data_IF_802763639616
#
_entry.id   IF_802763639616
#
_cell.length_a   1.000
_cell.length_b   1.000
_cell.length_c   1.000
_cell.angle_alpha   90.00
_cell.angle_beta   90.00
_cell.angle_gamma   90.00
#
_symmetry.space_group_name_H-M   'P 1'
#
loop_
_entity.id
_entity.type
_entity.pdbx_description
1 polymer ?
#
# COMPACT_ATOMS: atom_id res chain seq x y z
N UNK A 1 -69.70 -37.80 40.67
CA UNK A 1 -70.64 -37.37 39.88
C UNK A 1 -70.22 -36.24 38.89
N UNK A 2 -69.30 -36.15 38.27
CA UNK A 2 -69.18 -36.92 37.08
C UNK A 2 -67.70 -37.21 36.49
N UNK A 3 -67.43 -37.92 35.52
CA UNK A 3 -66.57 -38.22 35.03
C UNK A 3 -66.20 -37.19 33.94
N UNK A 4 -64.77 -36.67 33.31
CA UNK A 4 -64.11 -37.90 32.72
C UNK A 4 -64.07 -37.23 31.21
N UNK A 5 -62.68 -38.06 30.82
CA UNK A 5 -62.19 -38.11 29.43
C UNK A 5 -61.71 -36.86 28.31
N UNK A 6 -60.30 -37.71 27.80
CA UNK A 6 -59.38 -37.30 27.36
C UNK A 6 -59.80 -37.44 25.70
N UNK A 7 -59.23 -36.60 24.52
CA UNK A 7 -58.60 -36.90 23.22
C UNK A 7 -59.74 -35.75 22.34
N UNK A 8 -58.76 -34.66 21.33
CA UNK A 8 -58.17 -35.31 20.37
C UNK A 8 -57.79 -33.97 19.22
N UNK A 9 -56.90 -34.15 18.61
CA UNK A 9 -56.06 -32.98 17.83
C UNK A 9 -56.97 -32.03 16.97
N UNK A 10 -56.56 -30.93 16.97
CA UNK A 10 -56.39 -30.30 15.48
C UNK A 10 -55.31 -29.24 15.65
N UNK A 11 -54.57 -29.42 14.68
CA UNK A 11 -53.79 -28.88 13.53
C UNK A 11 -54.68 -27.49 13.47
N UNK A 12 -53.53 -26.42 14.06
CA UNK A 12 -53.36 -25.10 13.55
C UNK A 12 -51.97 -24.82 13.26
N UNK A 13 -50.86 -24.57 12.52
CA UNK A 13 -50.21 -24.17 12.58
C UNK A 13 -50.51 -22.41 12.10
N UNK A 14 -49.63 -21.41 13.33
CA UNK A 14 -49.91 -20.00 12.67
C UNK A 14 -48.82 -19.79 12.43
N UNK A 15 -48.62 -19.59 11.43
CA UNK A 15 -47.78 -18.43 10.54
C UNK A 15 -48.41 -17.43 10.68
N UNK A 16 -48.00 -16.37 11.24
CA UNK A 16 -48.01 -14.81 10.78
C UNK A 16 -46.76 -13.80 10.77
N UNK A 17 -46.06 -13.23 10.31
CA UNK A 17 -45.00 -12.13 9.82
C UNK A 17 -45.37 -11.34 10.80
N UNK A 18 -43.64 -11.71 11.49
CA UNK A 18 -43.46 -10.44 12.21
C UNK A 18 -42.69 -9.60 11.01
N UNK A 19 -43.56 -8.19 10.69
CA UNK A 19 -42.87 -7.38 10.17
C UNK A 19 -41.38 -6.73 10.37
N UNK A 20 -40.34 -7.17 10.22
CA UNK A 20 -39.25 -6.64 10.49
C UNK A 20 -38.95 -5.89 9.21
N UNK A 21 -39.31 -4.37 9.63
CA UNK A 21 -38.56 -3.25 9.18
C UNK A 21 -36.73 -3.65 9.41
N UNK A 22 -36.64 -4.69 8.54
CA UNK A 22 -34.94 -4.50 8.27
C UNK A 22 -34.12 -3.19 8.32
N UNK A 23 -34.52 -2.32 9.06
CA UNK A 23 -33.26 -1.64 9.12
C UNK A 23 -31.62 -2.01 9.06
N UNK A 24 -31.56 -2.28 7.53
CA UNK A 24 -30.26 -2.33 6.69
C UNK A 24 -29.02 -1.98 7.93
N UNK A 25 -28.67 -2.01 8.96
CA UNK A 25 -27.77 -1.50 9.21
C UNK A 25 -26.38 -2.25 8.48
N UNK A 26 -26.35 -1.28 7.30
CA UNK A 26 -24.69 -1.47 6.99
C UNK A 26 -23.63 -1.83 7.68
N UNK A 27 -23.25 -2.65 8.22
CA UNK A 27 -21.38 -2.95 9.06
C UNK A 27 -20.73 -2.54 7.90
N UNK A 28 -19.89 -1.84 8.17
CA UNK A 28 -18.83 -1.33 7.09
C UNK A 28 -18.15 -2.57 6.34
N UNK A 29 -17.97 -2.89 5.79
CA UNK A 29 -17.25 -4.39 4.90
C UNK A 29 -15.85 -3.91 5.00
N UNK A 30 -15.19 -4.23 5.77
CA UNK A 30 -14.12 -4.63 5.64
C UNK A 30 -13.57 -4.99 4.29
N UNK A 31 -12.91 -3.63 3.43
CA UNK A 31 -12.33 -4.14 2.63
C UNK A 31 -11.23 -4.86 2.23
N UNK A 32 -11.31 -6.17 1.70
CA UNK A 32 -10.36 -7.04 1.69
C UNK A 32 -9.42 -6.04 0.76
N UNK A 33 -7.85 -6.02 1.31
CA UNK A 33 -6.79 -5.72 0.74
C UNK A 33 -6.44 -6.96 -0.26
N UNK A 34 -6.61 -6.61 -1.76
CA UNK A 34 -6.93 -7.84 -2.73
C UNK A 34 -5.45 -8.49 -2.79
N UNK A 35 -6.01 -9.60 -2.27
CA UNK A 35 -4.75 -10.69 -2.02
C UNK A 35 -5.28 -11.73 -3.37
N UNK A 36 -6.20 -11.20 -4.76
CA UNK A 36 -6.41 -11.81 -5.83
C UNK A 36 -5.86 -11.06 -7.09
N UNK A 37 -5.01 -11.40 -7.12
CA UNK A 37 -4.61 -11.24 -8.71
C UNK A 37 -5.68 -11.21 -9.24
N UNK A 38 -6.38 -10.10 -10.23
CA UNK A 38 -7.54 -10.07 -11.61
C UNK A 38 -8.68 -8.78 -10.77
N UNK A 39 -8.13 -7.44 -10.32
CA UNK A 39 -8.74 -6.09 -10.80
C UNK A 39 -8.12 -5.17 -10.20
N UNK A 40 -7.72 -4.08 -10.95
CA UNK A 40 -6.84 -2.94 -10.06
C UNK A 40 -7.14 -2.25 -9.39
N UNK A 41 -7.06 -2.06 -8.52
CA UNK A 41 -6.89 -1.04 -7.21
C UNK A 41 -5.75 -0.80 -6.97
N UNK A 42 -4.76 0.83 -6.27
CA UNK A 42 -3.73 0.71 -6.05
C UNK A 42 -2.97 0.14 -4.74
N UNK A 43 -2.11 -0.93 -5.78
CA UNK A 43 -1.58 -1.92 -4.34
C UNK A 43 -0.56 -1.57 -3.46
N UNK A 44 -0.41 -1.60 -2.46
CA UNK A 44 -0.02 -0.76 -1.00
C UNK A 44 -0.67 -1.29 0.26
N UNK A 45 -1.62 -1.15 0.47
CA UNK A 45 -2.70 -1.42 1.47
C UNK A 45 -2.42 -2.85 2.02
N UNK A 46 -2.18 -3.89 2.97
CA UNK A 46 -2.06 -5.22 3.65
C UNK A 46 -3.48 -5.28 4.44
N UNK A 47 -4.16 -4.14 5.28
CA UNK A 47 -5.04 -4.54 6.38
C UNK A 47 -5.52 -3.30 6.57
N UNK A 48 -6.64 -3.34 6.85
CA UNK A 48 -7.81 -2.04 7.07
C UNK A 48 -8.38 -2.30 8.61
N UNK A 49 -8.52 -1.51 9.36
CA UNK A 49 -9.05 -1.66 10.90
C UNK A 49 -10.60 -2.07 11.15
N UNK A 50 -10.94 -2.96 11.90
CA UNK A 50 -12.32 -2.58 12.06
C UNK A 50 -12.71 -2.70 13.46
N UNK A 51 -13.52 -1.42 13.71
CA UNK A 51 -13.94 -1.45 14.77
C UNK A 51 -14.38 -2.33 16.13
N UNK A 52 -13.51 -2.06 17.39
CA UNK A 52 -13.98 -2.67 18.25
C UNK A 52 -14.13 -1.89 19.28
N UNK A 53 -14.90 -2.24 19.88
CA UNK A 53 -15.68 -1.10 21.48
C UNK A 53 -14.30 -1.47 22.33
N UNK A 54 -13.86 0.11 23.02
CA UNK A 54 -13.19 -0.10 24.04
C UNK A 54 -13.94 0.37 24.71
N UNK A 55 -14.23 0.03 25.83
CA UNK A 55 -14.77 0.37 27.60
C UNK A 55 -13.66 1.41 28.09
N UNK A 56 -14.23 2.37 28.38
CA UNK A 56 -13.94 4.09 28.83
C UNK A 56 -14.39 4.93 28.05
N UNK A 57 -15.50 5.36 28.51
CA UNK A 57 -16.09 6.74 28.31
C UNK A 57 -16.48 7.54 29.59
N UNK A 58 -15.39 8.67 29.81
CA UNK A 58 -15.68 9.39 31.17
C UNK A 58 -16.12 10.47 30.47
N UNK A 59 -17.28 11.19 31.34
CA UNK A 59 -17.56 12.68 31.42
C UNK A 59 -16.58 13.34 32.48
N UNK A 60 -15.83 14.01 32.54
CA UNK A 60 -15.45 14.79 32.95
C UNK A 60 -15.88 16.26 33.20
N UNK A 61 -16.96 16.52 34.67
CA UNK A 61 -18.02 17.67 34.50
C UNK A 61 -16.62 18.50 35.12
N UNK A 62 -15.59 18.93 35.77
CA UNK A 62 -15.23 20.04 35.88
C UNK A 62 -14.53 20.65 34.76
N UNK A 63 -13.68 19.83 33.74
CA UNK A 63 -13.60 20.12 32.76
C UNK A 63 -14.21 20.63 31.37
N UNK A 64 -15.42 20.29 31.52
CA UNK A 64 -16.64 19.66 30.57
C UNK A 64 -16.05 18.92 29.02
N UNK A 65 -15.17 18.28 29.35
CA UNK A 65 -14.64 16.94 27.96
C UNK A 65 -14.98 16.20 28.67
N UNK A 66 -14.73 15.02 27.48
CA UNK A 66 -14.59 13.54 27.43
C UNK A 66 -13.27 12.57 27.65
N UNK A 67 -13.02 12.22 28.19
CA UNK A 67 -11.91 11.01 28.49
C UNK A 67 -12.60 9.86 27.59
N UNK A 68 -11.91 9.71 25.99
CA UNK A 68 -12.69 8.96 25.30
C UNK A 68 -11.84 8.06 24.80
N UNK A 69 -12.14 6.74 24.84
CA UNK A 69 -11.08 5.94 23.77
C UNK A 69 -11.87 5.23 22.81
N UNK A 70 -11.13 4.82 21.30
CA UNK A 70 -11.11 4.15 20.14
C UNK A 70 -10.67 3.48 20.54
N UNK A 71 -10.52 2.55 19.51
CA UNK A 71 -10.17 0.84 19.31
C UNK A 71 -10.77 0.10 17.59
N UNK A 72 -9.78 0.18 16.94
CA UNK A 72 -9.88 -1.20 15.51
C UNK A 72 -8.57 -2.25 16.30
N UNK A 73 -9.74 -3.10 15.58
CA UNK A 73 -8.87 -4.58 15.51
C UNK A 73 -8.75 -4.89 13.87
N UNK A 74 -7.09 -5.33 13.78
CA UNK A 74 -6.38 -5.54 12.51
C UNK A 74 -6.15 -6.50 12.28
N UNK A 75 -5.98 -6.97 10.94
CA UNK A 75 -5.37 -8.18 10.38
C UNK A 75 -4.83 -8.00 9.03
N UNK A 76 -3.52 -8.41 8.80
CA UNK A 76 -2.25 -8.45 7.94
C UNK A 76 -1.93 -9.84 8.12
N UNK A 77 -1.51 -9.76 6.23
CA UNK A 77 -1.24 -11.17 5.47
C UNK A 77 0.50 -11.23 5.73
N UNK A 78 1.38 -10.13 5.74
CA UNK A 78 3.09 -9.89 5.48
C UNK A 78 3.45 -9.52 6.76
N UNK A 79 4.89 -10.30 6.72
CA UNK A 79 5.59 -9.60 8.21
C UNK A 79 6.05 -8.11 7.45
N UNK A 80 6.85 -7.57 8.28
CA UNK A 80 6.73 -6.09 8.40
C UNK A 80 6.26 -5.13 7.66
N UNK A 81 4.94 -5.27 7.83
CA UNK A 81 3.86 -4.01 7.86
C UNK A 81 3.81 -2.73 8.72
N UNK A 82 3.99 -2.14 7.95
CA UNK A 82 3.71 -0.63 8.36
C UNK A 82 2.73 -0.98 8.97
N UNK A 83 1.95 -0.21 10.50
CA UNK A 83 0.88 -0.11 11.07
C UNK A 83 0.38 1.50 11.08
N UNK A 84 -0.63 2.07 10.39
CA UNK A 84 -0.84 3.65 11.11
C UNK A 84 -1.77 3.73 11.64
N UNK A 85 -1.82 4.31 12.50
CA UNK A 85 -3.10 4.81 12.96
C UNK A 85 -3.64 6.67 12.57
N UNK A 86 -4.63 6.53 11.80
CA UNK A 86 -4.75 7.75 11.54
C UNK A 86 -6.03 8.46 12.99
N UNK A 87 -5.78 9.37 13.52
CA UNK A 87 -7.24 10.05 13.98
C UNK A 87 -7.65 11.07 14.07
N UNK A 88 -8.98 11.84 13.83
CA UNK A 88 -9.29 12.83 14.35
C UNK A 88 -10.41 13.49 14.61
N UNK A 89 -9.97 14.55 15.81
CA UNK A 89 -11.36 15.35 16.36
C UNK A 89 -11.97 16.84 15.95
N UNK A 90 -12.73 16.12 15.19
CA UNK A 90 -14.17 17.33 14.05
C UNK A 90 -14.14 18.41 14.71
N UNK A 91 -14.02 19.56 14.59
CA UNK A 91 -14.10 20.58 15.01
C UNK A 91 -13.97 21.29 16.87
N UNK A 92 -13.03 20.34 16.67
CA UNK A 92 -12.47 20.15 18.35
C UNK A 92 -11.27 20.93 18.63
N UNK A 93 -10.95 22.06 17.66
CA UNK A 93 -9.79 22.60 17.87
C UNK A 93 -9.78 24.56 17.81
N UNK A 94 -10.80 25.03 18.86
CA UNK A 94 -11.73 25.91 18.63
C UNK A 94 -10.90 27.33 19.45
N UNK A 95 -11.00 28.35 18.92
CA UNK A 95 -10.37 29.39 19.55
C UNK A 95 -10.71 29.58 21.63
N UNK A 96 -10.08 29.44 22.11
CA UNK A 96 -10.56 29.45 23.38
C UNK A 96 -10.78 28.11 24.46
N UNK A 97 -10.99 26.96 23.95
CA UNK A 97 -10.54 26.01 24.29
C UNK A 97 -9.47 25.48 24.42
N UNK A 98 -9.27 24.39 25.54
CA UNK A 98 -8.31 23.47 25.65
C UNK A 98 -8.47 22.93 24.48
N UNK A 99 -7.35 22.96 23.86
CA UNK A 99 -7.09 21.47 22.66
C UNK A 99 -7.30 20.29 22.83
N UNK A 100 -8.06 18.93 21.91
CA UNK A 100 -7.99 18.08 22.61
C UNK A 100 -6.30 17.05 22.29
N UNK A 101 -6.35 16.40 22.92
CA UNK A 101 -4.85 15.72 23.27
C UNK A 101 -5.55 14.05 22.58
N UNK A 102 -4.35 13.07 21.63
CA UNK A 102 -4.13 11.79 21.40
C UNK A 102 -3.37 11.66 22.77
N UNK A 103 -3.60 11.28 23.63
CA UNK A 103 -2.54 10.87 24.88
C UNK A 103 -1.99 10.03 24.72
N UNK A 104 -2.27 8.65 24.07
CA UNK A 104 -1.40 7.27 24.04
C UNK A 104 -2.18 6.73 23.11
N UNK A 105 -1.14 5.73 22.36
CA UNK A 105 -1.47 4.45 21.74
C UNK A 105 -1.37 3.11 22.22
N UNK A 106 -2.45 2.55 22.76
CA UNK A 106 -1.97 1.11 22.93
C UNK A 106 -2.15 -0.55 22.34
N UNK A 107 -1.25 -0.92 22.33
CA UNK A 107 -1.48 -2.19 21.23
C UNK A 107 -2.13 -3.35 21.86
N UNK A 108 -2.49 -4.68 21.56
CA UNK A 108 -2.59 -5.59 22.05
C UNK A 108 -1.53 -6.83 22.02
N UNK A 109 -0.43 -6.59 21.00
CA UNK A 109 0.65 -7.33 20.94
C UNK A 109 2.13 -6.57 21.28
N UNK A 110 1.77 -5.67 21.45
CA UNK A 110 2.96 -4.94 22.36
C UNK A 110 3.82 -3.81 21.34
N UNK A 111 3.09 -3.90 20.11
CA UNK A 111 3.47 -2.54 19.29
C UNK A 111 3.64 -1.29 19.60
N UNK A 112 4.85 -0.90 19.26
CA UNK A 112 5.19 0.66 20.21
C UNK A 112 5.03 1.59 19.23
N UNK A 113 3.60 2.37 19.58
CA UNK A 113 3.57 3.62 18.21
C UNK A 113 4.45 4.67 18.51
N UNK A 114 5.03 5.50 17.49
CA UNK A 114 5.59 6.65 17.56
C UNK A 114 4.87 8.16 16.90
N UNK A 115 4.65 9.20 17.28
CA UNK A 115 4.09 10.28 16.63
C UNK A 115 4.75 10.53 15.67
N UNK A 116 3.88 10.68 14.26
CA UNK A 116 4.56 11.21 12.95
C UNK A 116 4.19 12.25 12.79
N UNK A 117 2.85 13.01 13.06
CA UNK A 117 2.51 14.32 13.05
C UNK A 117 1.43 15.00 13.93
N UNK A 118 1.11 16.09 14.41
CA UNK A 118 -0.33 16.54 15.60
C UNK A 118 -0.06 17.69 14.83
N UNK A 119 -1.81 18.27 14.54
CA UNK A 119 -2.55 19.25 13.56
C UNK A 119 -3.51 19.72 14.56
N UNK A 120 -3.65 20.92 14.44
CA UNK A 120 -4.80 21.22 15.75
C UNK A 120 -5.26 23.06 14.83
N UNK A 121 -5.96 22.93 14.13
CA UNK A 121 -6.66 23.85 13.76
C UNK A 121 -7.83 24.17 12.81
N UNK A 122 -8.88 24.65 13.53
CA UNK A 122 -10.32 23.93 13.25
C UNK A 122 -10.85 22.44 14.06
N UNK A 123 -9.85 21.73 13.36
CA UNK A 123 -9.99 20.36 14.20
C UNK A 123 -8.51 19.90 14.48
N UNK A 124 -8.75 18.77 15.05
CA UNK A 124 -7.48 18.17 15.10
C UNK A 124 -7.38 16.98 14.37
N UNK A 125 -6.41 16.78 13.70
CA UNK A 125 -5.50 15.41 13.40
C UNK A 125 -4.05 14.74 13.59
N UNK A 126 -3.84 13.53 13.24
CA UNK A 126 -3.06 12.53 13.97
C UNK A 126 -2.73 11.88 13.50
N UNK A 127 -1.75 11.46 13.62
CA UNK A 127 -1.22 10.02 12.82
C UNK A 127 0.27 9.76 13.84
N UNK A 128 0.26 8.71 14.31
CA UNK A 128 0.79 7.37 14.73
C UNK A 128 1.21 6.14 13.67
N UNK A 129 2.29 5.44 14.41
CA UNK A 129 2.77 4.47 13.05
C UNK A 129 3.64 3.44 14.03
N UNK A 130 3.36 2.37 13.96
CA UNK A 130 5.03 1.49 14.22
C UNK A 130 4.89 0.19 13.56
N UNK A 131 6.06 -0.54 13.38
CA UNK A 131 5.96 -1.35 12.54
C UNK A 131 5.70 -3.01 12.92
N UNK A 132 4.90 -3.70 12.59
CA UNK A 132 4.84 -5.18 12.93
C UNK A 132 5.25 -6.44 12.43
N UNK A 133 6.39 -6.80 13.07
CA UNK A 133 7.43 -7.73 12.69
C UNK A 133 7.45 -9.10 11.90
N UNK A 134 5.71 -9.38 12.38
CA UNK A 134 4.89 -10.86 11.66
C UNK A 134 3.46 -9.98 11.43
N UNK A 135 3.36 -11.08 10.72
CA UNK A 135 1.49 -10.52 9.97
C UNK A 135 0.32 -10.74 11.55
N UNK A 136 -0.32 -9.26 11.24
CA UNK A 136 -1.04 -9.62 12.75
C UNK A 136 -2.76 -10.17 12.46
N UNK A 137 -3.33 -11.00 13.30
CA UNK A 137 -4.37 -11.62 13.53
C UNK A 137 -5.58 -11.20 14.27
N UNK A 138 -6.38 -10.37 14.26
CA UNK A 138 -7.34 -9.41 14.84
C UNK A 138 -6.72 -8.99 16.40
N UNK A 139 -5.98 -8.19 15.57
CA UNK A 139 -4.73 -7.54 16.81
C UNK A 139 -5.60 -6.12 17.04
N UNK A 140 -6.16 -5.66 18.62
CA UNK A 140 -6.65 -4.78 18.79
C UNK A 140 -4.94 -3.33 19.41
N UNK A 141 -5.87 -2.52 18.31
CA UNK A 141 -4.93 -0.73 18.39
C UNK A 141 -5.78 0.08 19.33
N UNK A 142 -5.75 0.41 19.89
CA UNK A 142 -6.69 1.69 21.12
C UNK A 142 -6.10 2.74 21.14
N UNK A 143 -6.77 3.98 21.36
CA UNK A 143 -5.73 5.32 21.81
C UNK A 143 -7.16 6.09 22.75
N UNK A 144 -6.37 6.69 23.49
CA UNK A 144 -7.00 7.30 24.74
C UNK A 144 -6.87 8.78 23.99
N UNK A 145 -7.50 9.72 24.47
CA UNK A 145 -7.81 10.87 24.42
C UNK A 145 -8.49 11.71 25.27
N UNK A 146 -8.17 13.00 25.85
CA UNK A 146 -8.41 13.79 26.70
C UNK A 146 -9.02 15.18 26.06
N UNK A 147 -9.66 15.99 26.50
CA UNK A 147 -10.09 16.92 26.08
C UNK A 147 -11.08 16.89 24.44
N UNK A 148 -11.60 16.16 24.63
CA UNK A 148 -13.07 15.73 23.41
C UNK A 148 -13.78 16.53 23.68
N UNK A 149 -14.11 17.47 22.75
CA UNK A 149 -15.58 18.50 22.43
C UNK A 149 -16.10 18.37 20.99
N UNK A 150 -15.40 17.06 20.37
CA UNK A 150 -16.71 17.29 19.14
C UNK A 150 -16.55 15.56 18.64
N UNK A 151 -16.93 15.28 17.22
CA UNK A 151 -16.85 14.14 16.58
C UNK A 151 -15.06 13.61 16.81
N UNK A 152 -14.95 12.25 17.63
CA UNK A 152 -13.91 11.88 17.17
C UNK A 152 -13.85 10.30 16.44
N UNK A 153 -13.19 10.62 15.31
CA UNK A 153 -12.78 9.44 14.44
C UNK A 153 -11.42 9.14 14.85
N UNK A 154 -11.33 7.61 14.26
CA UNK A 154 -10.37 6.94 14.56
C UNK A 154 -9.88 5.52 13.19
N UNK A 155 -9.12 5.18 12.41
CA UNK A 155 -9.11 4.59 11.71
C UNK A 155 -7.45 4.01 11.57
N UNK A 156 -7.43 2.52 11.55
CA UNK A 156 -6.21 1.76 11.73
C UNK A 156 -5.81 1.12 10.06
N UNK A 157 -4.70 1.26 9.48
CA UNK A 157 -4.26 0.61 8.15
C UNK A 157 -2.83 -0.14 8.38
N UNK A 158 -2.92 -0.87 7.65
CA UNK A 158 -1.73 -1.43 7.55
C UNK A 158 -0.93 -1.60 5.97
N UNK A 159 0.36 -0.94 5.84
CA UNK A 159 0.81 -0.86 4.55
C UNK A 159 1.97 -1.82 4.37
N UNK A 160 2.01 -2.86 3.37
CA UNK A 160 3.16 -3.37 3.21
C UNK A 160 4.09 -3.23 2.10
N UNK A 161 5.21 -3.66 1.91
CA UNK A 161 6.32 -3.41 1.17
C UNK A 161 6.77 -1.90 1.38
N UNK A 162 6.56 -1.14 2.47
CA UNK A 162 7.00 -0.14 2.61
C UNK A 162 8.82 0.04 2.92
N UNK A 163 9.81 0.97 2.59
CA UNK A 163 11.21 0.92 2.22
C UNK A 163 11.69 1.43 4.53
N UNK A 164 11.91 0.57 4.85
CA UNK A 164 12.10 1.12 6.51
C UNK A 164 13.63 1.82 6.51
N UNK A 165 14.30 2.01 5.57
CA UNK A 165 15.36 2.85 5.65
C UNK A 165 15.06 4.38 5.34
N UNK A 166 13.33 4.70 4.78
CA UNK A 166 13.38 5.97 4.81
C UNK A 166 11.41 5.31 4.94
N UNK A 167 10.86 5.20 5.96
CA UNK A 167 9.37 4.75 6.32
C UNK A 167 8.34 5.95 5.47
N UNK A 168 8.85 6.96 5.79
CA UNK A 168 7.66 8.51 5.04
C UNK A 168 8.83 9.20 4.00
N UNK A 169 7.88 9.41 2.90
CA UNK A 169 9.10 10.31 1.74
C UNK A 169 9.51 11.94 2.65
N UNK A 170 11.12 11.83 2.07
CA UNK A 170 11.62 12.87 2.81
C UNK A 170 11.27 14.19 1.74
N UNK A 171 10.55 14.24 0.81
CA UNK A 171 9.93 15.64 0.30
C UNK A 171 9.36 16.76 1.11
N UNK A 172 10.30 17.76 0.89
CA UNK A 172 9.64 18.60 2.17
C UNK A 172 8.25 19.25 2.13
N UNK A 173 7.59 19.15 1.27
CA UNK A 173 6.56 19.65 1.37
C UNK A 173 5.20 18.32 1.85
N UNK A 174 5.94 17.28 2.80
CA UNK A 174 5.15 16.63 3.42
C UNK A 174 5.58 16.35 4.83
N UNK A 175 4.70 15.94 5.69
CA UNK A 175 3.50 16.15 5.70
C UNK A 175 3.01 17.61 5.11
N UNK A 176 1.90 17.75 4.13
CA UNK A 176 0.86 18.91 3.74
C UNK A 176 -0.31 18.59 4.86
N UNK A 177 -0.20 19.98 5.64
CA UNK A 177 -1.36 20.11 6.50
C UNK A 177 -2.19 21.52 6.11
N UNK A 178 -3.49 21.28 5.74
CA UNK A 178 -4.64 22.62 5.46
C UNK A 178 -5.16 22.92 6.44
N UNK A 179 -5.27 24.01 6.58
CA UNK A 179 -6.85 24.25 7.33
C UNK A 179 -7.72 24.74 6.51
N UNK A 180 -9.20 24.56 6.34
CA UNK A 180 -10.28 24.82 5.44
C UNK A 180 -11.25 25.39 6.31
N UNK A 181 -11.64 26.79 5.27
CA UNK A 181 -12.94 27.40 5.64
C UNK A 181 -13.96 26.81 5.19
N UNK A 182 -14.73 26.39 6.64
CA UNK A 182 -16.32 25.67 6.00
C UNK A 182 -17.15 26.63 6.15
N UNK A 183 -16.85 28.28 6.41
CA UNK A 183 -17.93 29.23 5.77
C UNK A 183 -17.55 29.85 5.04
N UNK A 184 -16.59 29.47 3.75
CA UNK A 184 -16.50 30.10 2.92
C UNK A 184 -17.85 30.37 1.51
N UNK A 185 -17.96 31.03 0.57
CA UNK A 185 -18.93 31.56 -0.46
C UNK A 185 -18.74 29.71 -0.76
N UNK A 186 -20.07 29.54 -1.43
CA UNK A 186 -20.59 28.37 -2.23
C UNK A 186 -19.75 28.44 -3.72
N UNK A 187 -19.13 27.58 -4.59
CA UNK A 187 -18.96 26.16 -3.82
C UNK A 187 -18.06 26.14 -3.22
N UNK A 188 -17.96 25.44 -1.97
CA UNK A 188 -17.20 24.97 -0.82
C UNK A 188 -16.01 23.56 -1.56
N UNK A 189 -14.71 24.61 -1.36
CA UNK A 189 -13.42 23.12 -1.84
C UNK A 189 -12.57 23.91 -0.90
N UNK A 190 -11.66 22.62 -0.90
CA UNK A 190 -10.56 22.60 0.36
C UNK A 190 -9.30 21.73 -0.72
N UNK A 191 -8.47 22.48 -0.96
CA UNK A 191 -7.10 21.76 -1.79
C UNK A 191 -6.00 21.91 -0.93
N UNK A 192 -5.39 21.09 -1.34
CA UNK A 192 -3.41 20.98 -0.98
C UNK A 192 -2.52 21.05 -2.06
N UNK A 193 -1.26 20.79 -1.89
CA UNK A 193 -0.03 20.50 -2.74
C UNK A 193 0.69 20.05 -2.47
N UNK A 194 1.55 18.74 -3.28
CA UNK A 194 2.61 18.02 -2.43
C UNK A 194 3.49 17.77 -3.63
N UNK A 195 4.30 17.11 -3.30
CA UNK A 195 5.66 16.21 -4.18
C UNK A 195 5.86 15.11 -3.35
N UNK A 196 6.05 14.10 -4.23
CA UNK A 196 6.40 12.75 -3.54
C UNK A 196 7.95 12.62 -4.53
N UNK A 197 8.38 11.93 -3.57
CA UNK A 197 10.10 11.47 -4.60
C UNK A 197 10.42 9.87 -5.17
N UNK A 198 9.28 9.51 -5.14
CA UNK A 198 9.64 8.17 -5.55
C UNK A 198 8.29 7.36 -5.59
N UNK A 199 8.11 6.03 -5.38
CA UNK A 199 7.11 5.05 -5.76
C UNK A 199 6.46 5.33 -4.38
N UNK A 200 5.38 5.80 -3.71
CA UNK A 200 4.73 6.21 -2.38
C UNK A 200 3.09 5.88 -2.58
N UNK A 201 2.60 5.37 -1.07
CA UNK A 201 1.24 5.65 -0.78
C UNK A 201 1.19 6.53 -0.17
N UNK A 202 0.55 7.47 -0.28
CA UNK A 202 -0.47 8.49 -0.68
C UNK A 202 -1.43 8.42 0.95
N UNK A 203 -1.43 8.69 2.15
CA UNK A 203 -3.07 9.02 2.53
C UNK A 203 -3.18 10.57 2.88
N UNK A 204 -4.49 10.72 2.44
CA UNK A 204 -4.73 11.92 3.43
C UNK A 204 -6.12 11.95 3.84
N UNK A 205 -6.05 12.37 5.49
CA UNK A 205 -6.79 12.42 6.30
C UNK A 205 -7.45 13.99 6.13
N UNK A 206 -8.73 13.61 6.15
CA UNK A 206 -9.64 14.70 5.67
C UNK A 206 -10.93 15.05 6.63
N UNK A 207 -10.55 15.92 7.73
CA UNK A 207 -11.87 16.29 8.71
C UNK A 207 -13.15 17.19 8.11
N UNK A 208 -14.37 16.71 7.86
CA UNK A 208 -15.58 17.44 7.34
C UNK A 208 -16.42 17.69 8.74
N UNK A 209 -17.13 18.49 8.13
CA UNK A 209 -18.12 19.05 9.18
C UNK A 209 -19.18 18.03 9.08
N UNK A 210 -20.87 18.33 9.11
CA UNK A 210 -21.94 17.70 9.38
C UNK A 210 -22.63 17.19 7.90
N UNK A 211 -21.81 17.62 6.89
CA UNK A 211 -21.75 17.11 4.93
C UNK A 211 -21.49 16.12 4.76
N UNK A 212 -22.13 15.70 3.36
CA UNK A 212 -21.50 14.81 2.70
C UNK A 212 -20.02 14.56 2.06
N UNK A 213 -19.57 13.47 2.17
CA UNK A 213 -17.74 13.79 1.95
C UNK A 213 -17.74 14.13 1.14
N UNK A 214 -16.29 14.16 0.75
CA UNK A 214 -15.53 14.77 -0.04
C UNK A 214 -15.38 13.97 -1.98
N UNK A 215 -15.86 14.47 -2.86
CA UNK A 215 -15.81 13.70 -3.86
C UNK A 215 -13.89 13.04 -4.14
N UNK A 216 -14.29 11.72 -4.25
CA UNK A 216 -12.83 11.33 -4.11
C UNK A 216 -11.94 11.56 -5.39
N UNK A 217 -11.03 11.91 -5.46
CA UNK A 217 -10.41 12.71 -6.45
C UNK A 217 -9.53 11.07 -7.53
N UNK A 218 -9.55 11.48 -8.73
CA UNK A 218 -9.34 10.66 -9.76
C UNK A 218 -8.01 9.59 -9.23
N UNK A 219 -8.34 8.49 -8.82
CA UNK A 219 -7.22 7.36 -8.71
C UNK A 219 -6.91 7.02 -6.87
N UNK A 220 -7.59 8.14 -6.27
CA UNK A 220 -7.85 7.58 -4.54
C UNK A 220 -8.95 6.96 -4.67
N UNK A 221 -8.92 6.26 -3.24
CA UNK A 221 -9.96 4.87 -2.69
C UNK A 221 -10.03 5.69 -1.39
N UNK A 222 -11.10 5.50 -0.99
CA UNK A 222 -11.93 5.85 0.41
C UNK A 222 -11.62 4.72 1.64
N UNK A 223 -10.82 4.90 2.41
CA UNK A 223 -10.78 3.99 3.88
C UNK A 223 -10.23 4.74 5.05
N UNK A 224 -11.23 5.27 5.65
CA UNK A 224 -12.76 4.46 6.00
C UNK A 224 -14.29 5.38 5.00
N UNK A 225 -15.18 4.95 4.53
CA UNK A 225 -16.00 5.54 4.46
C UNK A 225 -17.07 6.61 5.45
N UNK A 226 -17.20 7.91 5.63
CA UNK A 226 -18.04 8.53 6.76
C UNK A 226 -18.17 10.15 6.83
N UNK A 227 -19.08 10.95 6.89
CA UNK A 227 -19.38 12.23 6.85
C UNK A 227 -18.66 13.16 8.00
N UNK A 228 -18.15 12.83 8.86
CA UNK A 228 -16.99 13.60 9.78
C UNK A 228 -15.78 13.55 9.27
N UNK A 229 -15.46 12.56 8.80
CA UNK A 229 -14.09 12.10 8.49
C UNK A 229 -14.04 11.65 7.72
N UNK A 230 -12.78 11.01 6.53
CA UNK A 230 -12.56 10.37 5.62
C UNK A 230 -11.08 10.07 5.51
N UNK A 231 -10.49 9.17 5.15
CA UNK A 231 -9.20 8.58 4.62
C UNK A 231 -9.78 8.34 3.50
N UNK A 232 -8.57 8.95 2.88
CA UNK A 232 -8.49 8.42 1.08
C UNK A 232 -7.14 8.28 0.98
N UNK A 233 -6.77 7.35 0.14
CA UNK A 233 -4.97 6.90 -0.31
C UNK A 233 -5.06 6.48 -2.02
N UNK A 234 -4.31 6.62 -2.52
CA UNK A 234 -3.49 6.54 -3.61
C UNK A 234 -2.23 6.03 -3.96
N UNK A 235 -1.62 4.88 -4.38
CA UNK A 235 -0.51 4.96 -4.61
C UNK A 235 -0.02 4.68 -6.09
N UNK A 236 1.38 6.32 -5.92
CA UNK A 236 1.52 6.30 -6.92
C UNK A 236 2.65 5.69 -7.37
N UNK A 237 2.94 5.26 -8.71
CA UNK A 237 4.24 4.18 -9.22
C UNK A 237 5.51 4.68 -9.18
N UNK A 238 5.56 6.42 -9.16
CA UNK A 238 6.61 6.88 -9.67
C UNK A 238 6.50 8.40 -8.93
N UNK A 239 7.28 9.19 -8.61
CA UNK A 239 7.62 10.57 -7.99
C UNK A 239 6.72 11.70 -9.11
N UNK A 240 5.93 12.27 -7.94
CA UNK A 240 4.63 13.32 -8.30
C UNK A 240 5.46 15.02 -8.18
N UNK A 241 5.27 15.67 -8.64
CA UNK A 241 5.81 17.14 -8.40
C UNK A 241 4.60 17.85 -8.40
N UNK A 242 4.77 18.51 -7.78
CA UNK A 242 2.93 19.95 -7.00
C UNK A 242 1.87 18.57 -8.03
N UNK A 243 1.54 18.00 -7.24
CA UNK A 243 0.16 17.18 -7.17
C UNK A 243 -0.88 17.72 -6.37
N UNK A 244 -1.58 18.02 -6.67
CA UNK A 244 -2.91 19.43 -6.20
C UNK A 244 -4.01 17.94 -5.60
N UNK A 245 -4.58 17.89 -4.08
CA UNK A 245 -5.37 17.07 -3.46
C UNK A 245 -6.60 17.80 -3.52
N UNK A 246 -7.91 17.70 -4.19
CA UNK A 246 -8.66 18.88 -3.46
C UNK A 246 -10.10 17.74 -2.87
N UNK A 247 -10.79 18.28 -1.83
CA UNK A 247 -11.59 18.16 -1.31
C UNK A 247 -12.66 19.04 -2.20
N UNK A 248 -13.71 18.43 -3.02
CA UNK A 248 -14.66 19.46 -3.69
C UNK A 248 -16.14 18.59 -3.39
N UNK A 249 -17.24 19.77 -3.38
CA UNK A 249 -18.64 18.93 -3.54
C UNK A 249 -18.83 18.73 -5.35
N UNK A 250 -19.96 17.34 -5.75
CA UNK A 250 -20.77 17.94 -6.74
C UNK A 250 -21.61 19.29 -6.69
N UNK A 251 -21.83 19.73 -8.00
CA UNK A 251 -22.90 20.67 -7.91
C UNK A 251 -24.43 20.45 -7.30
N UNK A 252 -24.47 19.43 -6.89
CA UNK A 252 -25.69 18.50 -6.03
C UNK A 252 -25.68 18.27 -4.57
N UNK A 253 -24.77 18.50 -4.18
CA UNK A 253 -24.51 17.94 -3.07
C UNK A 253 -23.09 19.00 -2.02
N UNK A 254 -23.27 19.34 -1.11
CA UNK A 254 -22.47 19.92 -0.34
C UNK A 254 -21.00 19.49 0.63
N UNK A 255 -20.10 19.91 0.50
CA UNK A 255 -18.87 19.58 1.57
C UNK A 255 -18.40 20.38 2.34
N UNK A 256 -17.78 20.35 3.82
CA UNK A 256 -17.42 21.03 4.57
C UNK A 256 -16.30 20.62 5.32
N UNK A 257 -15.17 20.82 4.46
CA UNK A 257 -13.91 20.30 4.74
C UNK A 257 -13.81 21.48 5.78
N UNK A 258 -13.01 20.81 7.14
CA UNK A 258 -12.98 21.87 7.82
C UNK A 258 -11.34 21.72 8.04
N UNK A 259 -10.49 20.75 7.45
CA UNK A 259 -9.00 20.54 7.74
C UNK A 259 -8.40 19.44 7.15
N UNK A 260 -7.18 18.99 6.43
CA UNK A 260 -7.00 17.97 5.68
C UNK A 260 -5.35 17.65 6.02
N UNK A 261 -4.68 16.38 6.46
CA UNK A 261 -3.40 16.48 5.92
C UNK A 261 -3.04 15.51 5.14
N UNK A 262 -1.82 15.58 4.60
CA UNK A 262 -1.89 14.54 3.29
C UNK A 262 -0.42 14.01 3.92
N UNK A 263 -0.01 12.72 3.95
CA UNK A 263 1.69 12.22 4.43
C UNK A 263 1.74 10.91 3.06
N UNK A 264 3.09 10.46 2.68
CA UNK A 264 3.30 9.76 2.09
C UNK A 264 4.25 8.59 2.64
N UNK A 265 4.04 7.86 2.09
CA UNK A 265 4.85 6.26 2.85
C UNK A 265 5.63 5.63 1.55
N UNK A 266 6.85 6.19 1.73
CA UNK A 266 7.81 5.55 0.56
C UNK A 266 7.86 3.57 0.31
N UNK A 267 6.91 3.46 -0.63
CA UNK A 267 7.16 1.63 -0.95
C UNK A 267 8.36 1.21 -1.89
N UNK A 268 8.67 0.34 -1.41
CA UNK A 268 9.88 -0.47 -1.84
C UNK A 268 9.56 -0.82 -3.64
N UNK A 269 10.71 -0.31 -4.69
CA UNK A 269 10.45 -0.58 -5.45
C UNK A 269 10.42 -2.54 -5.66
N UNK A 270 9.74 -2.86 -6.50
CA UNK A 270 9.48 -4.04 -6.85
C UNK A 270 10.88 -4.63 -7.00
N UNK A 271 12.03 -5.42 -6.94
CA UNK A 271 13.18 -5.59 -7.42
C UNK A 271 12.66 -7.00 -8.23
N UNK A 272 12.35 -6.83 -9.31
CA UNK A 272 12.30 -8.33 -9.86
C UNK A 272 13.48 -9.08 -10.45
N UNK A 273 13.27 -10.20 -9.63
CA UNK A 273 14.68 -10.83 -10.14
C UNK A 273 14.26 -11.75 -11.57
N UNK A 274 15.31 -11.21 -12.72
CA UNK A 274 15.17 -12.27 -13.86
C UNK A 274 16.49 -13.46 -14.39
N UNK A 275 16.10 -14.24 -14.97
CA UNK A 275 16.84 -15.34 -15.01
C UNK A 275 17.43 -15.16 -16.53
N UNK A 276 18.22 -14.47 -17.05
CA UNK A 276 19.30 -14.85 -18.14
C UNK A 276 19.51 -16.42 -18.62
N UNK A 277 18.97 -17.00 -20.08
CA UNK A 277 19.85 -18.55 -19.81
C UNK A 277 19.54 -18.58 -21.18
N UNK A 278 20.96 -19.26 -21.85
CA UNK A 278 21.44 -19.39 -22.90
C UNK A 278 21.95 -20.82 -23.43
N UNK A 279 22.43 -21.53 -24.14
CA UNK A 279 23.35 -22.49 -24.73
C UNK A 279 24.30 -21.66 -25.47
N UNK A 280 25.87 -21.90 -25.34
CA UNK A 280 27.09 -21.68 -25.86
C UNK A 280 27.69 -23.35 -26.26
N UNK A 281 28.16 -22.74 -27.60
CA UNK A 281 28.89 -24.14 -28.55
C UNK A 281 30.58 -23.51 -27.83
N UNK A 282 31.35 -24.49 -27.66
CA UNK A 282 32.90 -24.24 -27.43
C UNK A 282 33.15 -23.81 -26.53
N UNK A 283 32.06 -23.09 -25.91
CA UNK A 283 32.45 -22.38 -24.68
C UNK A 283 33.33 -23.33 -23.16
N UNK A 284 34.82 -23.55 -23.24
CA UNK A 284 35.55 -24.50 -22.86
C UNK A 284 36.19 -23.63 -22.32
N UNK A 285 37.33 -22.40 -22.15
CA UNK A 285 38.19 -21.66 -21.52
C UNK A 285 37.53 -20.90 -20.81
N UNK A 286 38.43 -20.83 -19.84
CA UNK A 286 38.27 -19.88 -18.71
C UNK A 286 38.44 -18.62 -18.61
N UNK A 287 37.09 -17.45 -18.01
CA UNK A 287 37.08 -16.60 -18.52
C UNK A 287 36.76 -16.07 -20.35
N UNK A 288 36.68 -17.02 -21.03
CA UNK A 288 36.45 -16.80 -22.32
C UNK A 288 35.24 -15.99 -23.43
N UNK A 289 34.36 -16.09 -22.19
CA UNK A 289 33.05 -15.32 -22.87
C UNK A 289 32.49 -13.84 -21.89
N UNK A 290 32.71 -12.93 -22.37
CA UNK A 290 32.18 -11.71 -21.37
C UNK A 290 30.50 -11.25 -21.42
N UNK A 291 29.51 -11.05 -20.70
CA UNK A 291 28.83 -10.75 -20.70
C UNK A 291 28.86 -9.39 -20.20
N UNK A 292 27.36 -8.29 -21.21
CA UNK A 292 27.59 -6.55 -20.56
C UNK A 292 26.18 -6.89 -20.99
N UNK A 293 25.34 -6.27 -20.01
CA UNK A 293 23.67 -6.34 -19.73
C UNK A 293 23.78 -4.25 -19.69
N UNK A 294 23.39 -3.81 -20.59
CA UNK A 294 23.16 -2.09 -20.69
C UNK A 294 24.58 -1.61 -20.60
N UNK A 295 25.56 -2.45 -21.57
CA UNK A 295 26.87 -1.54 -20.97
C UNK A 295 27.74 -1.95 -19.66
N UNK A 296 26.84 -2.26 -18.83
CA UNK A 296 27.29 -3.06 -17.41
C UNK A 296 27.82 -3.95 -17.12
N UNK A 297 28.93 -4.86 -16.63
CA UNK A 297 29.76 -5.90 -16.68
C UNK A 297 28.47 -6.68 -16.27
N UNK A 298 27.90 -8.32 -16.69
CA UNK A 298 27.57 -8.61 -15.57
C UNK A 298 27.93 -10.16 -15.35
N UNK A 299 28.87 -11.27 -16.71
CA UNK A 299 29.64 -12.34 -15.90
C UNK A 299 30.40 -12.58 -16.89
N UNK A 300 31.35 -13.17 -16.63
CA UNK A 300 32.69 -13.68 -17.65
C UNK A 300 32.53 -15.37 -17.47
N UNK A 301 32.33 -16.24 -18.75
CA UNK A 301 31.93 -17.54 -18.71
C UNK A 301 32.73 -18.15 -19.77
N UNK A 302 33.01 -19.56 -19.02
CA UNK A 302 33.02 -20.23 -18.04
C UNK A 302 33.64 -19.44 -16.92
N UNK A 303 33.39 -19.62 -15.65
CA UNK A 303 34.79 -18.89 -14.80
C UNK A 303 35.66 -20.15 -14.96
N UNK A 304 35.87 -20.89 -15.29
CA UNK A 304 37.27 -21.83 -15.20
C UNK A 304 37.07 -22.68 -16.35
N UNK A 305 38.84 -22.69 -16.75
CA UNK A 305 38.57 -24.02 -17.93
C UNK A 305 37.74 -25.45 -17.75
N UNK A 306 36.49 -25.32 -18.35
CA UNK A 306 36.07 -26.26 -18.61
C UNK A 306 36.10 -27.27 -20.23
N UNK A 307 36.87 -27.56 -20.21
CA UNK A 307 37.22 -28.72 -21.07
C UNK A 307 35.81 -29.73 -21.58
N UNK A 308 35.41 -30.63 -20.77
CA UNK A 308 33.91 -30.60 -21.05
C UNK A 308 33.01 -30.46 -22.33
N UNK A 309 33.21 -29.19 -22.48
CA UNK A 309 32.09 -27.87 -23.16
C UNK A 309 32.74 -28.44 -24.67
N UNK A 310 34.09 -28.26 -24.86
CA UNK A 310 34.74 -28.22 -26.09
C UNK A 310 34.18 -28.43 -27.29
N UNK A 311 33.76 -27.87 -28.56
CA UNK A 311 32.97 -29.10 -29.55
C UNK A 311 31.57 -29.34 -29.27
N UNK A 312 31.13 -29.14 -27.92
CA UNK A 312 29.54 -28.99 -27.13
C UNK A 312 29.12 -28.04 -27.12
N UNK A 313 27.87 -28.39 -26.64
CA UNK A 313 26.47 -27.43 -26.47
C UNK A 313 26.62 -27.32 -25.02
N UNK A 314 26.85 -26.58 -23.87
CA UNK A 314 26.48 -26.29 -22.54
C UNK A 314 25.55 -25.02 -22.41
N UNK A 315 24.42 -25.22 -20.94
CA UNK A 315 23.97 -24.42 -20.92
C UNK A 315 24.24 -23.66 -19.93
N UNK A 316 24.08 -22.04 -20.03
CA UNK A 316 24.94 -21.22 -19.45
C UNK A 316 23.38 -20.16 -19.07
N UNK A 317 22.98 -19.77 -17.29
CA UNK A 317 22.35 -18.75 -17.13
C UNK A 317 23.17 -18.15 -15.89
N UNK A 318 22.19 -16.96 -15.43
CA UNK A 318 22.62 -16.08 -14.85
C UNK A 318 21.40 -15.11 -14.32
N UNK A 319 21.60 -14.69 -13.13
CA UNK A 319 20.13 -14.26 -12.28
C UNK A 319 20.66 -12.58 -12.18
N UNK A 320 19.98 -12.10 -12.34
CA UNK A 320 20.13 -10.37 -12.33
C UNK A 320 18.51 -9.47 -12.07
N UNK A 321 19.34 -8.38 -11.38
CA UNK A 321 18.32 -7.55 -10.86
C UNK A 321 18.20 -6.49 -11.90
N UNK A 322 19.05 -5.85 -12.33
CA UNK A 322 19.33 -5.03 -13.07
C UNK A 322 18.75 -4.33 -14.42
N UNK A 323 17.87 -5.33 -14.75
CA UNK A 323 16.94 -4.89 -16.11
C UNK A 323 16.34 -3.72 -16.18
N UNK A 324 15.90 -2.74 -17.22
CA UNK A 324 14.88 -1.73 -16.67
C UNK A 324 13.72 -2.26 -17.82
N UNK A 325 12.96 -0.92 -17.13
CA UNK A 325 11.12 -0.92 -18.04
C UNK A 325 12.14 -1.16 -19.62
N UNK A 326 11.64 -1.61 -20.21
CA UNK A 326 11.63 -1.49 -21.84
C UNK A 326 12.64 -1.92 -22.44
N UNK A 327 13.47 -1.48 -23.20
CA UNK A 327 14.78 -1.96 -23.84
C UNK A 327 15.86 -2.40 -23.46
N UNK A 328 16.20 -3.40 -22.96
CA UNK A 328 17.66 -3.96 -22.64
C UNK A 328 18.30 -4.39 -23.86
N UNK A 329 20.03 -4.45 -23.66
CA UNK A 329 20.74 -4.69 -24.48
C UNK A 329 21.78 -5.63 -24.28
N UNK A 330 21.43 -7.04 -23.93
CA UNK A 330 23.12 -7.94 -23.96
C UNK A 330 23.39 -8.58 -24.80
N UNK A 331 25.22 -7.77 -24.54
CA UNK A 331 26.37 -8.61 -25.23
C UNK A 331 27.46 -9.15 -24.67
N UNK A 332 27.57 -10.14 -25.75
CA UNK A 332 28.73 -11.44 -25.56
C UNK A 332 30.05 -10.52 -26.24
N UNK A 333 30.96 -10.88 -25.63
CA UNK A 333 32.52 -10.56 -26.23
C UNK A 333 33.17 -11.89 -26.30
N UNK A 334 33.81 -12.25 -27.21
CA UNK A 334 34.64 -13.34 -27.59
C UNK A 334 36.49 -12.95 -26.83
N UNK A 335 36.86 -14.08 -25.81
CA UNK A 335 38.16 -13.48 -25.71
C UNK A 335 39.05 -13.90 -26.68
N UNK A 336 40.39 -12.40 -26.46
CA UNK A 336 41.16 -12.79 -27.74
C UNK A 336 42.60 -13.62 -27.77
N UNK A 337 42.81 -14.56 -26.53
CA UNK A 337 43.38 -15.65 -26.71
C UNK A 337 42.70 -16.73 -27.43
N UNK A 338 41.57 -17.09 -27.58
CA UNK A 338 40.62 -18.06 -28.55
C UNK A 338 40.15 -17.68 -29.85
N UNK A 339 40.95 -16.88 -30.46
CA UNK A 339 40.49 -16.47 -32.09
C UNK A 339 40.72 -17.41 -33.14
N UNK A 340 41.38 -18.53 -32.74
CA UNK A 340 40.92 -19.67 -33.71
C UNK A 340 40.29 -20.47 -33.68
N UNK A 341 39.08 -20.75 -33.05
CA UNK A 341 37.87 -21.17 -32.77
C UNK A 341 36.70 -20.38 -33.01
N UNK A 342 35.80 -20.60 -33.01
CA UNK A 342 34.65 -19.81 -33.75
C UNK A 342 33.25 -20.64 -32.59
N UNK A 343 32.94 -20.00 -31.62
CA UNK A 343 32.03 -20.10 -30.94
C UNK A 343 30.75 -19.79 -31.22
N UNK A 344 29.51 -20.36 -30.21
CA UNK A 344 27.94 -20.12 -30.75
C UNK A 344 27.39 -20.18 -29.65
N UNK A 345 26.18 -19.08 -29.62
CA UNK A 345 25.13 -18.96 -28.91
C UNK A 345 24.06 -19.25 -29.07
N UNK A 346 23.15 -20.05 -28.56
CA UNK A 346 22.04 -20.31 -28.90
C UNK A 346 20.75 -20.27 -27.68
N UNK A 347 19.33 -20.15 -28.47
CA UNK A 347 18.28 -20.35 -27.38
C UNK A 347 18.35 -19.37 -25.82
N UNK A 348 18.82 -18.76 -26.47
CA UNK A 348 18.63 -17.26 -25.70
C UNK A 348 17.36 -17.11 -25.08
N UNK A 349 17.31 -16.92 -23.81
CA UNK A 349 15.38 -16.76 -22.70
C UNK A 349 15.93 -15.55 -21.78
N UNK A 350 14.98 -14.87 -21.79
CA UNK A 350 14.52 -14.06 -20.13
C UNK A 350 13.66 -14.37 -19.46
N UNK A 351 13.69 -15.26 -18.33
CA UNK A 351 12.42 -15.28 -17.28
C UNK A 351 12.37 -14.30 -16.14
N UNK A 352 11.45 -13.63 -15.63
CA UNK A 352 10.70 -14.23 -14.14
C UNK A 352 10.81 -15.06 -13.25
N UNK A 353 11.14 -16.26 -13.64
CA UNK A 353 10.51 -17.37 -13.16
C UNK A 353 9.04 -17.90 -13.14
N UNK A 354 8.24 -16.96 -13.25
CA UNK A 354 6.60 -17.04 -13.96
C UNK A 354 6.49 -16.68 -15.34
N UNK A 355 7.01 -16.22 -16.09
CA UNK A 355 6.87 -15.95 -16.96
C UNK A 355 7.86 -15.84 -18.17
N UNK A 356 8.26 -16.49 -19.35
CA UNK A 356 8.95 -16.16 -20.40
C UNK A 356 8.83 -14.24 -20.96
N UNK A 357 10.19 -13.39 -20.69
CA UNK A 357 9.61 -12.06 -21.23
C UNK A 357 10.49 -12.32 -22.77
N UNK A 358 11.55 -13.40 -23.10
CA UNK A 358 11.77 -12.85 -24.21
C UNK A 358 12.43 -14.37 -24.42
N UNK A 359 12.44 -14.55 -25.85
CA UNK A 359 12.77 -15.77 -26.32
C UNK A 359 13.47 -15.57 -27.91
N UNK A 360 14.73 -16.22 -28.21
CA UNK A 360 15.31 -16.21 -29.55
C UNK A 360 16.48 -17.91 -29.73
N UNK A 361 15.46 -18.49 -30.76
CA UNK A 361 16.37 -19.84 -30.78
C UNK A 361 17.27 -19.81 -32.13
N UNK A 362 17.84 -18.64 -32.51
CA UNK A 362 18.31 -18.20 -33.43
C UNK A 362 20.10 -19.03 -32.99
N UNK A 363 20.66 -19.27 -34.11
CA UNK A 363 22.17 -20.47 -33.19
C UNK A 363 23.42 -18.64 -34.35
N UNK A 364 23.69 -17.94 -33.26
CA UNK A 364 24.72 -17.18 -34.40
C UNK A 364 26.23 -17.10 -33.36
N UNK A 365 26.73 -17.38 -34.32
CA UNK A 365 28.45 -17.24 -33.97
C UNK A 365 29.01 -16.15 -33.36
N UNK A 366 29.88 -16.04 -32.20
CA UNK A 366 30.64 -15.53 -31.47
C UNK A 366 32.20 -15.71 -31.96
N UNK A 367 33.26 -14.65 -32.11
CA UNK A 367 34.60 -14.71 -32.29
C UNK A 367 34.84 -12.98 -31.99
N UNK A 368 36.28 -13.07 -31.90
CA UNK A 368 37.21 -12.02 -31.84
C UNK A 368 36.68 -11.13 -32.95
N UNK A 369 36.28 -11.39 -33.82
CA UNK A 369 35.71 -10.22 -35.25
C UNK A 369 34.30 -9.86 -34.60
N UNK A 370 33.84 -10.26 -34.03
CA UNK A 370 31.78 -10.35 -33.51
C UNK A 370 31.69 -9.97 -32.45
N UNK A 371 31.37 -9.18 -32.45
CA UNK A 371 30.64 -8.73 -30.53
C UNK A 371 28.73 -8.97 -31.29
N UNK A 372 28.42 -9.96 -30.27
CA UNK A 372 26.73 -10.69 -30.65
C UNK A 372 26.06 -9.49 -29.66
N UNK A 373 24.85 -9.49 -30.09
CA UNK A 373 23.75 -8.29 -29.24
C UNK A 373 22.37 -9.17 -29.17
N UNK A 374 21.84 -8.74 -28.02
CA UNK A 374 20.17 -9.12 -28.30
C UNK A 374 19.85 -7.87 -27.69
N UNK A 375 18.57 -7.34 -28.73
CA UNK A 375 17.93 -6.06 -27.71
C UNK A 375 16.42 -6.70 -27.20
N UNK A 376 15.72 -7.11 -26.44
CA UNK A 376 14.48 -7.42 -25.35
C UNK A 376 13.94 -6.44 -25.01
N UNK A 377 12.68 -6.57 -24.76
CA UNK A 377 11.96 -5.39 -23.59
C UNK A 377 11.52 -6.23 -23.05
N UNK A 378 11.53 -5.80 -21.85
CA UNK A 378 11.04 -6.17 -20.14
C UNK A 378 9.43 -5.35 -19.87
#
# INVERSE_FOLDING_TARGET
MDLGYARLLRLALVIFVIGMTTVAITLPRSVKADSTGTNSGPSGLDGSGVYVNCTNRFYNSTTNTFDMCRAESITTNQPDDLILVLAACTNCAQPGQTPPALDSVADQSGLSFAPRYSFAINSSLWEYYAVAPQPLTADNVSAAFSNVNGPLNFHVIAVAGDDFSSIFDQNPSLPSMTPCNPFAPQPLSCSTSFSTSGKDLVVASISINDMPGCQTPPGFAKNPEGGWWEADYQVFPSAQSNYTFSCSSSSTEYTEPIAMAIDAITLRSSVTLYTISWQGYDWDGGNEETLTLNGQFLASLPTVDSPQNGGTWASFAVNTTVLVQGVNTLTFTHASWDCGVSDNVENFQVTNGTSVGYTNSTSLPLSCAQTLSYAFNV
#
